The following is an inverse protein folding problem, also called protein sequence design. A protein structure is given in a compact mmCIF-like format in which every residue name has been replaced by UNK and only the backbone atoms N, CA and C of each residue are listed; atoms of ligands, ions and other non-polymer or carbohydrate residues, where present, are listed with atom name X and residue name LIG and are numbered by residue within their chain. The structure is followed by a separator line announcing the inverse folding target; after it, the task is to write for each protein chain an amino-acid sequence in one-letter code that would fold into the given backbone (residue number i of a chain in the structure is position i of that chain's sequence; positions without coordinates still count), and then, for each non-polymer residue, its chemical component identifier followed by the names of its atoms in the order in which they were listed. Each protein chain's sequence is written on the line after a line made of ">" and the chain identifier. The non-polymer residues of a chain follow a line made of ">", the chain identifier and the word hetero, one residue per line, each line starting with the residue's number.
data_IF_037762389579
#
_entry.id   IF_037762389579
#
_cell.length_a   1.000
_cell.length_b   1.000
_cell.length_c   1.000
_cell.angle_alpha   90.00
_cell.angle_beta   90.00
_cell.angle_gamma   90.00
#
_symmetry.space_group_name_H-M   'P 1'
#
loop_
_entity.id
_entity.type
_entity.pdbx_description
1 polymer ?
#
# COMPACT_ATOMS: atom_id res chain seq x y z
N UNK A 1 -20.04 13.52 4.20
CA UNK A 1 -20.06 12.05 4.97
C UNK A 1 -18.85 12.58 6.09
N UNK A 2 -19.73 12.52 6.67
CA UNK A 2 -18.49 12.93 8.61
C UNK A 2 -18.02 11.49 8.63
N UNK A 3 -16.62 11.78 8.96
CA UNK A 3 -15.29 10.69 8.87
C UNK A 3 -16.14 9.30 10.07
N UNK A 4 -16.47 10.14 10.98
CA UNK A 4 -17.22 9.30 11.94
C UNK A 4 -18.19 8.24 11.85
N UNK A 5 -18.76 8.82 10.83
CA UNK A 5 -20.79 7.85 10.34
C UNK A 5 -20.05 7.20 9.32
N UNK A 6 -18.50 7.59 8.75
CA UNK A 6 -18.21 6.31 7.91
C UNK A 6 -17.59 4.97 8.31
N UNK A 7 -16.89 5.51 9.57
CA UNK A 7 -16.18 4.37 10.31
C UNK A 7 -17.60 3.92 11.16
N UNK A 8 -18.36 4.05 11.92
CA UNK A 8 -18.95 3.84 12.56
C UNK A 8 -20.09 2.84 11.10
N UNK A 9 -20.44 3.05 9.97
CA UNK A 9 -21.17 2.40 9.13
C UNK A 9 -20.07 1.19 8.67
N UNK A 10 -18.87 1.62 8.65
CA UNK A 10 -17.83 0.36 8.52
C UNK A 10 -17.75 -0.72 9.29
N UNK A 11 -17.72 -0.31 10.65
CA UNK A 11 -17.54 -1.34 11.68
C UNK A 11 -18.87 -2.10 12.04
N UNK A 12 -20.14 -1.63 11.62
CA UNK A 12 -21.42 -1.83 11.33
C UNK A 12 -21.23 -3.33 10.37
N UNK A 13 -20.37 -3.27 9.37
CA UNK A 13 -20.58 -4.23 8.58
C UNK A 13 -19.71 -5.61 8.56
N UNK A 14 -19.91 -6.28 9.30
CA UNK A 14 -18.59 -7.37 9.62
C UNK A 14 -17.82 -8.11 8.47
N UNK A 15 -18.20 -7.59 7.29
CA UNK A 15 -17.56 -8.26 5.86
C UNK A 15 -16.34 -7.37 5.44
N UNK A 16 -17.08 -6.01 5.42
CA UNK A 16 -16.22 -4.79 5.21
C UNK A 16 -15.17 -4.89 5.97
N UNK A 17 -15.42 -4.76 7.88
CA UNK A 17 -14.30 -4.47 8.76
C UNK A 17 -13.40 -5.79 8.50
N UNK A 18 -13.87 -6.98 7.94
CA UNK A 18 -12.53 -8.31 8.49
C UNK A 18 -11.54 -7.91 7.30
N UNK A 19 -12.19 -7.43 6.52
CA UNK A 19 -11.55 -7.73 4.61
C UNK A 19 -10.93 -6.30 5.14
N UNK A 20 -10.81 -5.15 5.58
CA UNK A 20 -10.11 -3.93 5.57
C UNK A 20 -8.95 -4.39 6.70
N UNK A 21 -9.29 -4.81 7.96
CA UNK A 21 -8.01 -5.69 8.85
C UNK A 21 -7.36 -6.48 8.18
N UNK A 22 -7.49 -7.45 7.09
CA UNK A 22 -7.05 -8.30 6.02
C UNK A 22 -5.80 -7.60 5.47
N UNK A 23 -6.40 -6.81 5.14
CA UNK A 23 -5.77 -6.17 3.82
C UNK A 23 -4.86 -4.79 4.05
N UNK A 24 -4.54 -4.29 5.26
CA UNK A 24 -4.17 -3.60 5.41
C UNK A 24 -2.91 -4.19 5.63
N UNK A 25 -2.25 -5.12 6.42
CA UNK A 25 -0.80 -5.53 6.67
C UNK A 25 -0.46 -5.58 5.69
N UNK A 26 -0.89 -6.11 4.17
CA UNK A 26 -0.19 -6.59 3.46
C UNK A 26 0.17 -5.22 2.41
N UNK A 27 -1.06 -4.25 1.89
CA UNK A 27 -0.12 -3.06 1.84
C UNK A 27 0.44 -2.29 2.30
N UNK A 28 0.43 -2.22 3.97
CA UNK A 28 1.63 -1.55 4.46
C UNK A 28 2.64 -1.78 4.62
N UNK A 29 2.72 -3.47 4.47
CA UNK A 29 4.21 -3.90 4.17
C UNK A 29 4.79 -3.74 2.78
N UNK A 30 3.99 -3.66 2.02
CA UNK A 30 4.71 -3.59 0.45
C UNK A 30 4.50 -2.07 0.42
N UNK A 31 4.38 -1.00 1.06
CA UNK A 31 4.49 0.08 0.85
C UNK A 31 5.39 0.88 1.85
N UNK A 32 5.85 0.10 2.96
CA UNK A 32 6.88 0.63 3.37
C UNK A 32 7.84 -0.15 3.09
N UNK A 33 7.95 -1.30 2.57
CA UNK A 33 9.49 -1.46 1.42
C UNK A 33 9.65 -0.23 0.29
N UNK A 34 8.51 0.12 -0.55
CA UNK A 34 8.87 0.61 -1.29
C UNK A 34 9.17 1.94 -0.91
N UNK A 35 8.41 2.84 0.11
CA UNK A 35 8.69 4.15 1.21
C UNK A 35 10.39 4.16 1.56
N UNK A 36 10.49 2.58 2.52
CA UNK A 36 11.94 2.77 2.75
C UNK A 36 13.54 2.87 1.65
N UNK A 37 13.04 2.26 0.52
CA UNK A 37 13.98 2.27 -0.62
C UNK A 37 13.62 3.69 -1.68
N UNK A 38 12.21 4.52 -1.41
CA UNK A 38 12.44 5.35 -2.04
C UNK A 38 12.97 6.63 -1.11
N UNK A 39 12.83 6.87 -0.03
CA UNK A 39 13.47 7.63 1.13
C UNK A 39 14.91 7.50 1.39
N UNK A 40 15.25 5.89 1.24
CA UNK A 40 17.00 6.07 1.51
C UNK A 40 17.78 6.69 0.39
N UNK A 41 17.23 6.44 -0.64
CA UNK A 41 18.10 7.30 -2.09
C UNK A 41 17.65 8.79 -1.95
N UNK A 42 16.09 8.72 -1.45
CA UNK A 42 15.87 10.55 -1.43
C UNK A 42 16.85 11.23 -0.77
N UNK A 43 17.21 10.73 0.65
CA UNK A 43 17.47 11.46 1.95
C UNK A 43 19.10 11.90 1.84
N UNK A 44 19.81 10.27 0.86
CA UNK A 44 21.29 10.62 0.77
C UNK A 44 21.32 11.01 -0.17
N UNK A 45 20.78 11.61 -1.38
CA UNK A 45 20.74 12.45 -2.28
C UNK A 45 21.08 13.88 -1.94
N UNK A 46 20.11 14.69 -0.85
CA UNK A 46 20.49 15.70 0.06
C UNK A 46 21.15 15.88 0.53
N UNK A 47 21.68 14.92 1.35
CA UNK A 47 23.04 15.13 2.18
C UNK A 47 22.82 16.11 3.27
N UNK A 48 21.80 15.33 3.78
CA UNK A 48 21.29 15.61 5.07
C UNK A 48 22.53 15.82 6.72
N UNK A 49 24.05 14.57 6.00
CA UNK A 49 25.11 14.33 6.84
C UNK A 49 26.09 13.88 6.14
N UNK A 50 26.64 14.50 5.58
CA UNK A 50 27.84 14.20 4.52
C UNK A 50 29.35 13.24 5.13
N UNK A 51 29.61 13.70 6.26
CA UNK A 51 30.77 12.86 7.04
C UNK A 51 30.36 11.95 8.12
N UNK A 52 28.63 11.84 8.53
CA UNK A 52 28.46 11.20 9.42
C UNK A 52 28.28 10.17 9.14
N UNK A 53 28.95 8.98 9.35
CA UNK A 53 29.12 7.63 8.90
C UNK A 53 28.74 6.98 10.56
N UNK A 54 27.79 5.78 10.45
CA UNK A 54 27.54 5.45 11.84
C UNK A 54 29.27 4.22 12.24
N UNK A 55 29.32 4.52 13.51
CA UNK A 55 30.94 3.96 14.00
C UNK A 55 30.66 2.60 13.93
N UNK A 56 29.77 1.61 13.79
CA UNK A 56 29.53 0.01 13.94
C UNK A 56 29.37 -0.48 12.62
N UNK A 57 28.62 0.74 11.63
CA UNK A 57 28.19 -0.09 10.32
C UNK A 57 28.86 0.28 9.52
N UNK A 58 29.87 1.90 9.48
CA UNK A 58 29.86 2.59 8.16
C UNK A 58 28.56 2.62 7.18
N UNK A 59 27.62 2.53 7.47
CA UNK A 59 26.24 3.23 7.20
C UNK A 59 26.36 4.48 6.97
N UNK A 60 25.79 5.40 6.05
CA UNK A 60 25.41 6.59 6.39
C UNK A 60 24.73 7.03 6.79
N UNK A 61 24.10 8.35 8.19
CA UNK A 61 23.04 8.22 8.42
C UNK A 61 21.84 8.90 7.81
N UNK A 62 22.45 9.19 6.90
CA UNK A 62 21.51 9.84 5.78
C UNK A 62 20.47 8.42 5.43
N UNK A 63 21.25 7.34 5.17
CA UNK A 63 19.99 6.16 4.58
C UNK A 63 19.83 5.82 5.76
N UNK A 64 19.96 5.58 7.11
CA UNK A 64 19.27 4.89 7.83
C UNK A 64 17.90 5.95 8.58
N UNK A 65 18.28 6.90 8.54
CA UNK A 65 16.88 8.05 8.57
C UNK A 65 15.69 7.85 7.55
N UNK A 66 16.65 7.87 6.05
CA UNK A 66 15.77 7.88 5.25
C UNK A 66 14.95 6.15 5.03
N UNK A 67 15.38 5.25 5.00
CA UNK A 67 14.73 4.10 5.48
C UNK A 67 13.80 4.26 6.66
N UNK A 68 13.86 4.68 8.02
CA UNK A 68 13.10 4.58 9.50
C UNK A 68 12.03 5.60 8.69
N UNK A 69 12.44 6.99 8.08
CA UNK A 69 11.21 8.25 7.46
C UNK A 69 10.21 6.89 6.69
N UNK A 70 10.94 6.88 5.84
CA UNK A 70 10.05 5.85 4.51
C UNK A 70 9.00 4.90 5.15
N UNK A 71 9.78 3.74 5.80
CA UNK A 71 9.58 2.73 6.48
C UNK A 71 7.57 3.74 7.16
N UNK A 72 7.63 4.02 7.86
CA UNK A 72 6.49 4.59 8.57
C UNK A 72 5.89 5.84 7.67
N UNK A 73 6.04 6.63 6.89
CA UNK A 73 5.29 7.47 5.65
C UNK A 73 4.72 6.15 4.72
N UNK A 74 5.69 5.74 3.77
CA UNK A 74 5.42 4.26 3.55
C UNK A 74 4.59 3.31 3.79
N UNK A 75 4.11 2.29 4.84
CA UNK A 75 3.42 1.99 5.36
C UNK A 75 2.04 2.77 5.88
N UNK A 76 2.00 4.09 6.15
CA UNK A 76 0.56 4.92 6.28
C UNK A 76 -0.11 4.77 4.84
N UNK A 77 0.75 5.76 3.90
CA UNK A 77 0.15 5.22 2.10
C UNK A 77 -0.50 4.41 1.93
N UNK A 78 0.74 2.82 1.90
CA UNK A 78 0.00 1.66 1.55
C UNK A 78 -1.24 1.16 2.13
N UNK A 79 -0.81 1.10 3.47
CA UNK A 79 -1.62 0.44 4.57
C UNK A 79 -3.09 1.09 4.18
N UNK A 80 -2.85 2.54 3.81
CA UNK A 80 -4.44 3.06 3.61
C UNK A 80 -4.77 3.23 1.82
N UNK A 81 -4.18 2.92 1.18
CA UNK A 81 -4.63 2.87 -0.48
C UNK A 81 -5.15 1.33 -0.43
N UNK A 82 -4.71 0.12 0.07
CA UNK A 82 -5.17 -1.04 0.41
C UNK A 82 -6.53 -1.14 1.08
N UNK A 83 -6.51 -0.77 2.28
CA UNK A 83 -7.52 -0.57 2.62
C UNK A 83 -8.75 -0.04 2.32
N UNK A 84 -8.33 0.99 1.42
CA UNK A 84 -9.51 1.58 0.28
C UNK A 84 -10.33 1.04 -0.55
N UNK A 85 -8.90 0.68 -1.42
CA UNK A 85 -8.77 -0.73 -2.26
C UNK A 85 -10.02 -1.61 -2.04
N UNK A 86 -9.49 -2.68 -1.07
CA UNK A 86 -10.39 -3.34 -0.27
C UNK A 86 -12.05 -3.24 -0.10
N UNK A 87 -11.78 -2.50 0.70
CA UNK A 87 -13.45 -2.10 1.28
C UNK A 87 -14.32 -1.46 0.07
N UNK A 88 -13.87 -0.70 -0.98
CA UNK A 88 -14.51 -0.43 -1.93
C UNK A 88 -14.86 -1.36 -2.70
N UNK A 89 -13.91 -2.56 -3.08
CA UNK A 89 -14.46 -4.00 -3.68
C UNK A 89 -15.42 -4.88 -3.54
N UNK A 90 -15.11 -4.84 -2.22
CA UNK A 90 -16.03 -5.60 -1.24
C UNK A 90 -17.56 -4.84 -0.95
N UNK A 91 -17.38 -4.18 -0.78
CA UNK A 91 -18.75 -2.94 -0.46
C UNK A 91 -19.59 -2.78 -1.92
N UNK A 92 -19.05 -3.03 -3.20
CA UNK A 92 -19.12 -2.75 -4.17
C UNK A 92 -19.87 -4.63 -4.39
N UNK A 93 -19.19 -5.59 -4.45
CA UNK A 93 -19.95 -6.72 -4.90
C UNK A 93 -20.96 -7.16 -3.63
N UNK A 94 -21.08 -6.79 -2.29
CA UNK A 94 -21.90 -7.13 -1.27
C UNK A 94 -23.42 -6.24 -1.98
N UNK A 95 -22.87 -5.07 -2.80
CA UNK A 95 -24.57 -4.38 -2.93
C UNK A 95 -25.13 -5.39 -4.11
N UNK A 96 -23.69 -5.18 -5.36
CA UNK A 96 -24.10 -5.49 -6.39
C UNK A 96 -24.70 -7.22 -6.64
N UNK A 97 -23.88 -8.04 -5.88
CA UNK A 97 -24.47 -9.94 -6.17
C UNK A 97 -25.31 -10.54 -5.17
N UNK A 98 -25.47 -10.04 -3.68
CA UNK A 98 -25.86 -10.88 -2.96
C UNK A 98 -25.34 -12.07 -2.80
N UNK A 99 -24.32 -12.58 -3.47
CA UNK A 99 -23.75 -13.81 -3.89
C UNK A 99 -22.38 -14.01 -2.12
N UNK A 100 -22.15 -12.66 -1.65
CA UNK A 100 -21.11 -12.58 -0.72
C UNK A 100 -22.10 -12.89 0.68
N UNK A 101 -23.33 -13.67 0.71
CA UNK A 101 -23.68 -13.64 1.99
C UNK A 101 -23.05 -14.47 3.04
N UNK A 102 -23.91 -13.67 3.71
CA UNK A 102 -23.04 -13.25 5.34
C UNK A 102 -22.37 -14.92 5.98
N UNK A 103 -22.25 -15.93 5.26
CA UNK A 103 -22.07 -17.58 5.42
C UNK A 103 -20.90 -17.74 5.36
N UNK A 104 -19.60 -16.75 5.02
CA UNK A 104 -18.12 -17.63 4.77
C UNK A 104 -17.76 -16.02 5.00
N UNK A 105 -17.05 -16.17 6.01
CA UNK A 105 -15.98 -15.29 6.52
C UNK A 105 -14.76 -15.58 5.82
N UNK A 106 -14.19 -16.79 5.50
CA UNK A 106 -13.30 -17.57 4.88
C UNK A 106 -13.24 -16.92 3.47
N UNK A 107 -14.32 -16.85 2.77
CA UNK A 107 -13.84 -16.25 1.30
C UNK A 107 -13.71 -14.73 1.08
N UNK A 108 -14.78 -13.97 2.27
CA UNK A 108 -14.12 -13.11 2.22
C UNK A 108 -12.98 -12.25 2.91
N UNK A 109 -12.17 -13.64 3.54
CA UNK A 109 -10.93 -13.61 3.98
C UNK A 109 -9.61 -13.32 2.87
N UNK A 110 -10.17 -14.65 1.72
CA UNK A 110 -9.39 -14.84 0.71
C UNK A 110 -9.40 -13.42 -0.37
N UNK A 111 -10.83 -13.04 -0.52
CA UNK A 111 -10.96 -12.40 -1.53
C UNK A 111 -10.00 -11.01 -1.30
N UNK A 112 -10.48 -10.68 -0.02
CA UNK A 112 -9.40 -9.89 0.42
C UNK A 112 -7.59 -9.34 0.56
N UNK A 113 -7.65 -10.71 0.80
CA UNK A 113 -5.81 -10.99 0.79
C UNK A 113 -5.36 -11.13 -1.07
N UNK A 114 -6.35 -11.61 -2.00
CA UNK A 114 -6.15 -11.18 -3.31
C UNK A 114 -6.19 -10.24 -3.76
N UNK A 115 -7.00 -9.32 -3.18
CA UNK A 115 -6.97 -8.01 -3.71
C UNK A 115 -5.94 -7.09 -3.35
N UNK A 116 -5.42 -7.33 -1.84
CA UNK A 116 -4.29 -6.74 -1.94
C UNK A 116 -3.11 -6.92 -1.87
N UNK A 117 -2.80 -8.41 -2.05
CA UNK A 117 -1.81 -8.96 -2.71
C UNK A 117 -1.80 -8.44 -4.67
N UNK A 118 -2.94 -8.10 -5.29
CA UNK A 118 -2.50 -8.19 -6.55
C UNK A 118 -2.25 -6.66 -6.42
N UNK A 119 -2.61 -5.25 -5.49
CA UNK A 119 -2.22 -4.14 -5.31
C UNK A 119 -0.97 -3.90 -4.93
N UNK A 120 -0.56 -4.74 -4.10
CA UNK A 120 1.16 -4.83 -3.78
C UNK A 120 2.07 -5.37 -4.88
N UNK A 121 1.70 -6.27 -5.73
CA UNK A 121 2.66 -7.17 -6.61
C UNK A 121 2.84 -5.51 -7.58
N UNK A 122 1.49 -5.13 -7.93
CA UNK A 122 1.29 -4.05 -9.18
C UNK A 122 2.28 -2.83 -8.48
N UNK A 123 2.10 -2.54 -6.88
CA UNK A 123 3.12 -1.21 -6.79
C UNK A 123 4.41 -1.71 -6.49
N UNK A 124 4.69 -3.06 -6.41
CA UNK A 124 6.38 -2.93 -6.41
C UNK A 124 7.44 -3.64 -7.52
N UNK A 125 5.82 -3.80 -8.74
CA UNK A 125 6.90 -4.00 -10.27
C UNK A 125 6.89 -2.68 -10.35
N UNK A 126 5.90 -1.62 -10.58
CA UNK A 126 5.61 -0.29 -10.71
C UNK A 126 6.98 0.62 -10.25
N UNK A 127 7.18 -0.07 -8.44
CA UNK A 127 8.17 0.65 -8.21
C UNK A 127 9.65 -0.05 -8.56
N UNK A 128 10.01 -1.31 -9.09
CA UNK A 128 11.03 -1.71 -9.72
C UNK A 128 11.27 -0.76 -10.88
N UNK A 129 10.21 -1.02 -12.18
CA UNK A 129 10.14 -0.52 -13.51
C UNK A 129 10.99 1.28 -13.06
N UNK A 130 9.87 2.38 -12.18
CA UNK A 130 10.37 3.22 -12.12
C UNK A 130 11.68 3.35 -11.37
N UNK A 131 12.48 2.48 -10.46
CA UNK A 131 13.64 2.66 -9.80
C UNK A 131 14.67 3.00 -11.18
N UNK A 132 14.37 1.90 -12.24
CA UNK A 132 15.44 1.57 -13.09
C UNK A 132 15.44 2.93 -13.64
N UNK A 133 14.61 4.18 -13.93
CA UNK A 133 14.56 5.62 -14.44
C UNK A 133 15.78 6.36 -13.54
N UNK A 134 15.36 6.49 -12.44
CA UNK A 134 15.52 7.33 -11.42
C UNK A 134 15.43 6.53 -10.01
N UNK A 135 16.31 6.62 -9.46
CA UNK A 135 16.48 5.63 -7.77
C UNK A 135 15.52 7.04 -6.61
N UNK A 136 14.77 6.43 -6.15
CA UNK A 136 14.18 7.23 -4.97
C UNK A 136 13.11 8.08 -5.43
N UNK A 137 12.93 8.87 -6.43
CA UNK A 137 12.14 9.29 -6.88
C UNK A 137 11.04 8.18 -8.06
N UNK A 138 11.75 7.86 -9.18
CA UNK A 138 11.32 6.98 -9.95
C UNK A 138 11.12 5.89 -9.30
N UNK A 139 10.82 4.89 -8.45
CA UNK A 139 10.77 4.22 -7.44
C UNK A 139 9.20 4.82 -6.66
N UNK A 140 9.21 5.83 -5.89
CA UNK A 140 7.84 6.21 -5.31
C UNK A 140 6.68 6.51 -6.66
N UNK A 141 7.50 7.10 -7.85
CA UNK A 141 6.37 7.67 -8.57
C UNK A 141 6.17 6.37 -9.21
N UNK A 142 6.93 5.24 -9.83
CA UNK A 142 6.64 4.12 -10.13
C UNK A 142 5.57 3.49 -9.37
N UNK A 143 5.83 3.37 -7.87
CA UNK A 143 5.09 2.53 -7.43
C UNK A 143 3.77 3.01 -7.51
N UNK A 144 2.99 4.50 -7.43
CA UNK A 144 1.75 5.20 -7.57
C UNK A 144 1.48 4.73 -8.92
N UNK A 145 2.21 4.67 -10.16
CA UNK A 145 2.01 4.39 -11.33
C UNK A 145 1.48 3.00 -11.29
N UNK A 146 2.00 2.03 -10.54
CA UNK A 146 1.93 0.67 -10.67
C UNK A 146 0.48 0.08 -10.20
N UNK A 147 -0.20 1.15 -8.90
CA UNK A 147 -1.74 1.11 -8.61
C UNK A 147 -2.47 1.87 -9.66
N UNK A 148 -1.93 2.60 -10.33
CA UNK A 148 -3.45 3.73 -10.93
C UNK A 148 -3.29 2.54 -12.45
N UNK A 149 -2.25 1.83 -12.78
CA UNK A 149 -2.55 0.99 -14.09
C UNK A 149 -3.60 -0.34 -13.90
N UNK A 150 -2.88 -0.52 -12.49
CA UNK A 150 -3.98 -2.07 -11.90
C UNK A 150 -5.61 -1.14 -12.01
N UNK A 151 -5.62 0.03 -11.03
CA UNK A 151 -6.99 0.36 -11.39
C UNK A 151 -7.70 0.63 -12.23
N UNK A 152 -6.60 0.97 -13.50
CA UNK A 152 -7.58 1.18 -15.11
C UNK A 152 -7.95 -0.05 -15.60
N UNK A 153 -7.15 -1.24 -15.21
CA UNK A 153 -7.05 -2.24 -16.18
C UNK A 153 -8.22 -3.10 -15.07
N UNK A 154 -8.77 -3.15 -13.95
CA UNK A 154 -9.43 -3.85 -13.27
C UNK A 154 -11.06 -2.91 -13.64
N UNK A 155 -11.30 -1.87 -13.93
CA UNK A 155 -12.57 -1.07 -14.22
C UNK A 155 -12.77 -1.41 -16.08
N UNK A 156 -11.62 -1.87 -16.56
CA UNK A 156 -12.03 -2.66 -18.10
C UNK A 156 -12.51 -3.89 -18.39
N UNK A 157 -11.62 -4.37 -17.07
CA UNK A 157 -12.18 -6.37 -16.86
C UNK A 157 -13.38 -6.09 -16.59
N UNK A 158 -14.24 -4.85 -16.33
CA UNK A 158 -15.55 -5.01 -15.42
C UNK A 158 -16.58 -4.79 -16.61
N UNK A 159 -16.46 -4.00 -18.13
CA UNK A 159 -16.89 -3.80 -19.58
C UNK A 159 -17.01 -5.39 -19.88
#
# INVERSE_FOLDING_TARGET
>A
MNIKEALVNLIQNPSAYIAAVIGTPVGGASGALIGAAACSFILSSYGICPECKDPYFHLDIGISMGVLIGLIIGSIIGGGTSLFYTVYKIHQKTFRTKEIAQNNIADIVLYSLGYSAELAVSMILGAIIGSLKSLGYGTAIGGVIGIVLLLIIKQFEKR
#
